data_IF_732765947160
#
_entry.id   IF_732765947160
#
_cell.length_a   1.000
_cell.length_b   1.000
_cell.length_c   1.000
_cell.angle_alpha   90.00
_cell.angle_beta   90.00
_cell.angle_gamma   90.00
#
_symmetry.space_group_name_H-M   'P 1'
#
loop_
_entity.id
_entity.type
_entity.pdbx_description
1 polymer ?
#
# COMPACT_ATOMS: atom_id res chain seq x y z
N UNK A 1 29.63 -5.30 -12.55
CA UNK A 1 27.83 -5.84 -11.65
C UNK A 1 27.70 -5.24 -10.77
N UNK A 2 26.45 -4.14 -10.38
CA UNK A 2 26.00 -3.52 -9.53
C UNK A 2 25.65 -4.57 -8.41
N UNK A 3 26.16 -5.15 -7.15
CA UNK A 3 25.81 -6.43 -6.78
C UNK A 3 24.65 -6.55 -5.42
N UNK A 4 23.52 -4.94 -5.64
CA UNK A 4 22.46 -5.03 -4.84
C UNK A 4 21.32 -4.25 -6.32
N UNK A 5 20.38 -5.13 -6.34
CA UNK A 5 19.23 -4.71 -7.16
C UNK A 5 18.01 -4.54 -6.15
N UNK A 6 18.05 -2.89 -6.37
CA UNK A 6 16.46 -2.41 -5.39
C UNK A 6 15.44 -1.79 -6.22
N UNK A 7 14.26 -1.25 -5.87
CA UNK A 7 13.30 -0.84 -6.25
C UNK A 7 12.46 0.40 -5.16
N UNK A 8 13.22 1.36 -5.58
CA UNK A 8 12.57 2.88 -4.99
C UNK A 8 11.10 2.35 -4.71
N UNK A 9 10.94 3.85 -3.63
CA UNK A 9 9.32 4.04 -3.57
C UNK A 9 8.65 4.65 -4.23
N UNK A 10 7.16 3.70 -4.70
CA UNK A 10 6.38 4.00 -5.74
C UNK A 10 5.25 3.50 -5.51
N UNK A 11 4.06 3.91 -6.66
CA UNK A 11 2.91 3.09 -6.74
C UNK A 11 2.99 2.21 -8.35
N UNK A 12 2.12 1.40 -8.28
CA UNK A 12 2.17 0.48 -9.69
C UNK A 12 0.86 1.33 -10.37
N UNK A 13 1.11 1.49 -11.63
CA UNK A 13 -0.38 2.15 -12.31
C UNK A 13 -1.09 0.86 -12.64
N UNK A 14 -1.36 0.36 -11.88
CA UNK A 14 -3.20 -1.12 -11.89
C UNK A 14 -3.94 -0.74 -10.70
N UNK A 15 -5.08 -1.73 -10.70
CA UNK A 15 -6.21 -1.66 -9.86
C UNK A 15 -5.43 -2.58 -8.81
N UNK A 16 -4.89 -3.67 -9.56
CA UNK A 16 -4.27 -5.00 -8.26
C UNK A 16 -3.18 -5.13 -8.93
N UNK A 17 -1.97 -5.94 -8.13
CA UNK A 17 -0.32 -6.12 -8.41
C UNK A 17 -0.41 -7.52 -7.94
N UNK A 18 -0.19 -8.54 -8.93
CA UNK A 18 -0.10 -10.21 -8.77
C UNK A 18 1.81 -10.10 -8.86
N UNK A 19 2.38 -10.42 -7.89
CA UNK A 19 3.51 -10.67 -7.67
C UNK A 19 4.07 -12.06 -7.48
N UNK A 20 4.45 -12.76 -7.83
CA UNK A 20 5.10 -13.83 -7.94
C UNK A 20 6.59 -14.50 -7.86
N UNK A 21 6.48 -14.89 -6.85
CA UNK A 21 8.23 -15.24 -7.12
C UNK A 21 8.81 -16.46 -7.35
N UNK A 22 9.25 -16.14 -8.34
CA UNK A 22 9.68 -17.49 -9.51
C UNK A 22 11.16 -17.89 -8.98
N UNK A 23 12.06 -17.47 -8.38
CA UNK A 23 13.75 -17.28 -8.23
C UNK A 23 13.95 -19.08 -7.20
N UNK A 24 14.75 -19.39 -6.94
CA UNK A 24 15.30 -20.32 -6.44
C UNK A 24 16.03 -19.98 -4.98
N UNK A 25 16.85 -19.73 -4.81
CA UNK A 25 17.39 -19.40 -3.34
C UNK A 25 18.27 -17.87 -3.53
N UNK A 26 17.34 -16.56 -2.78
CA UNK A 26 18.22 -15.55 -2.56
C UNK A 26 17.86 -15.03 -1.32
N UNK A 27 18.50 -14.40 -0.86
CA UNK A 27 18.28 -13.23 0.75
C UNK A 27 18.13 -11.86 0.57
N UNK A 28 17.34 -11.47 1.15
CA UNK A 28 17.02 -9.61 1.04
C UNK A 28 15.53 -9.22 0.20
N UNK A 29 15.92 -8.55 -0.59
CA UNK A 29 14.68 -8.39 -1.38
C UNK A 29 13.30 -8.04 -0.68
N UNK A 30 13.24 -7.66 0.27
CA UNK A 30 11.94 -7.68 1.36
C UNK A 30 11.21 -6.89 0.48
N UNK A 31 9.89 -7.09 0.32
CA UNK A 31 9.06 -5.73 -0.03
C UNK A 31 8.66 -4.98 1.05
N UNK A 32 8.27 -3.88 1.11
CA UNK A 32 7.89 -2.96 2.09
C UNK A 32 6.43 -2.14 1.87
N UNK A 33 6.01 -2.20 2.50
CA UNK A 33 4.41 -0.93 2.18
C UNK A 33 4.17 -0.08 2.89
N UNK A 34 3.31 1.00 2.44
CA UNK A 34 3.46 2.00 3.92
C UNK A 34 2.22 2.78 3.18
N UNK A 35 1.29 1.63 2.88
CA UNK A 35 -0.40 2.13 3.11
C UNK A 35 -0.61 2.26 1.63
N UNK A 36 -1.95 2.57 1.72
CA UNK A 36 -2.95 2.76 0.38
C UNK A 36 -3.53 4.07 0.44
N UNK A 37 -3.18 4.61 -0.84
CA UNK A 37 -3.69 6.27 -0.85
C UNK A 37 -4.31 5.99 -2.27
N UNK A 38 -5.13 7.53 -2.55
CA UNK A 38 -5.98 7.94 -3.40
C UNK A 38 -5.02 8.72 -4.36
N UNK A 39 -5.13 9.36 -5.50
CA UNK A 39 -4.70 10.20 -6.14
C UNK A 39 -4.75 11.53 -5.33
N UNK A 40 -5.73 12.12 -4.99
CA UNK A 40 -5.20 13.24 -3.85
C UNK A 40 -4.75 12.94 -2.64
N UNK A 41 -4.07 11.97 -2.02
CA UNK A 41 -3.39 11.71 -0.82
C UNK A 41 -1.96 10.93 -1.03
N UNK A 42 -1.62 10.75 -2.26
CA UNK A 42 -0.55 9.83 -2.79
C UNK A 42 1.02 10.48 -2.35
N UNK A 43 0.95 11.37 -1.49
CA UNK A 43 1.79 12.01 -1.16
C UNK A 43 1.98 12.59 -0.12
N UNK A 44 0.76 12.07 0.81
CA UNK A 44 0.80 12.36 2.31
C UNK A 44 1.66 11.44 3.30
N UNK A 45 1.50 11.52 4.22
CA UNK A 45 2.79 10.87 5.24
C UNK A 45 2.42 9.71 5.28
N UNK A 46 3.28 8.75 5.82
CA UNK A 46 3.13 7.54 6.16
C UNK A 46 2.84 7.53 7.61
N UNK A 47 1.56 6.53 8.45
CA UNK A 47 1.31 6.21 9.76
C UNK A 47 2.04 5.32 9.95
N UNK A 48 2.46 5.02 11.52
CA UNK A 48 3.77 3.03 12.43
C UNK A 48 2.80 1.86 11.69
N UNK A 49 1.22 2.54 11.47
CA UNK A 49 0.35 1.16 11.60
C UNK A 49 0.22 0.66 10.39
N UNK A 50 0.64 1.39 9.53
CA UNK A 50 0.97 1.02 7.59
C UNK A 50 1.29 0.53 7.19
N UNK A 51 3.02 0.33 8.19
CA UNK A 51 4.04 -0.15 7.54
C UNK A 51 4.11 -1.47 7.79
N UNK A 52 4.39 -2.31 6.42
CA UNK A 52 4.25 -3.64 6.22
C UNK A 52 5.62 -4.19 6.19
N UNK A 53 6.06 -5.35 5.58
CA UNK A 53 7.34 -5.89 5.44
C UNK A 53 7.10 -7.28 5.20
N UNK A 54 7.15 -7.55 3.76
CA UNK A 54 6.86 -9.10 3.10
C UNK A 54 8.21 -9.45 2.68
N UNK A 55 8.85 -10.66 2.93
CA UNK A 55 9.49 -11.55 2.52
C UNK A 55 9.41 -12.25 1.83
N UNK A 56 9.91 -12.32 0.45
CA UNK A 56 9.20 -13.29 -0.52
C UNK A 56 9.63 -14.77 -0.29
N UNK A 57 8.99 -15.87 -0.94
CA UNK A 57 9.03 -16.98 -0.69
C UNK A 57 8.99 -18.04 -2.10
N UNK A 58 10.18 -18.69 -2.43
CA UNK A 58 9.53 -19.37 -3.80
C UNK A 58 8.46 -19.88 -3.87
N UNK A 59 7.85 -20.04 -5.37
CA UNK A 59 6.72 -20.38 -5.87
C UNK A 59 5.25 -19.81 -4.83
N UNK A 60 5.59 -18.75 -4.26
CA UNK A 60 4.79 -18.22 -3.90
C UNK A 60 4.37 -16.40 -4.62
N UNK A 61 2.84 -16.06 -4.15
CA UNK A 61 2.60 -14.68 -4.57
C UNK A 61 1.93 -13.70 -3.66
N UNK A 62 2.20 -12.72 -4.12
CA UNK A 62 2.06 -11.45 -3.02
C UNK A 62 0.60 -11.17 -4.36
N UNK A 63 -0.62 -10.26 -4.04
CA UNK A 63 -1.51 -9.51 -4.36
C UNK A 63 -2.52 -8.67 -3.44
N UNK A 64 -1.84 -7.64 -3.64
CA UNK A 64 -1.64 -6.07 -3.58
C UNK A 64 -2.48 -5.00 -4.43
N UNK A 65 -3.17 -4.05 -3.99
CA UNK A 65 -3.62 -2.90 -4.74
C UNK A 65 -2.39 -2.20 -5.48
N UNK A 66 -2.52 -1.88 -6.32
CA UNK A 66 -1.48 -1.17 -7.37
C UNK A 66 -1.48 0.45 -6.42
N UNK A 67 -2.54 1.03 -5.70
CA UNK A 67 -2.33 2.51 -5.29
C UNK A 67 -1.64 1.99 -3.44
N UNK A 68 -1.01 0.78 -3.31
CA UNK A 68 -0.35 0.48 -2.09
C UNK A 68 1.04 1.13 -2.48
N UNK A 69 1.22 1.99 -1.72
CA UNK A 69 2.88 2.53 -1.50
C UNK A 69 3.85 1.49 -1.56
N UNK A 70 4.49 1.49 -1.73
CA UNK A 70 5.81 0.48 -1.65
C UNK A 70 7.42 0.50 -2.63
N UNK A 71 7.91 -0.75 -1.94
CA UNK A 71 9.21 -0.64 -3.02
C UNK A 71 9.95 -2.30 -2.31
N UNK A 72 11.01 -2.33 -2.97
CA UNK A 72 11.62 -3.59 -2.76
C UNK A 72 13.12 -2.91 -2.15
N UNK A 73 13.67 -3.76 -0.87
CA UNK A 73 14.75 -3.52 -0.23
C UNK A 73 16.34 -4.12 -1.69
N UNK A 74 17.14 -4.00 -1.12
CA UNK A 74 18.22 -4.50 -1.67
C UNK A 74 17.95 -6.60 -1.85
N UNK A 75 18.48 -7.07 -2.90
CA UNK A 75 18.95 -8.30 -2.70
C UNK A 75 20.05 -8.20 -2.32
N UNK A 76 20.42 -9.25 -1.29
CA UNK A 76 22.02 -9.13 -0.59
C UNK A 76 22.78 -10.44 -0.83
N UNK A 77 22.11 -11.57 -1.94
CA UNK A 77 22.52 -13.08 -1.97
C UNK A 77 21.65 -13.40 -2.95
N UNK A 78 22.32 -13.98 -3.82
CA UNK A 78 21.54 -14.84 -4.94
C UNK A 78 20.87 -14.31 -5.78
N UNK A 79 20.00 -14.58 -6.86
CA UNK A 79 19.08 -13.99 -7.64
C UNK A 79 17.55 -14.01 -7.50
N UNK A 80 16.81 -13.09 -7.55
CA UNK A 80 15.73 -13.02 -6.99
C UNK A 80 15.16 -12.37 -8.67
N UNK A 81 13.80 -13.23 -8.79
CA UNK A 81 12.98 -13.57 -9.87
C UNK A 81 11.83 -13.47 -9.66
N UNK A 82 11.04 -12.38 -10.20
CA UNK A 82 9.87 -12.14 -9.39
C UNK A 82 9.04 -11.81 -11.24
N UNK A 83 7.89 -12.34 -11.48
CA UNK A 83 6.69 -12.54 -12.47
C UNK A 83 5.53 -11.15 -11.79
N UNK A 84 5.92 -9.80 -12.26
CA UNK A 84 4.91 -8.83 -11.99
C UNK A 84 4.03 -9.11 -13.14
N UNK A 85 2.53 -9.01 -12.80
CA UNK A 85 1.22 -8.67 -13.40
C UNK A 85 0.59 -7.36 -12.92
N UNK A 86 0.67 -6.51 -13.83
CA UNK A 86 -0.65 -6.00 -13.40
C UNK A 86 -2.07 -5.44 -14.11
N UNK A 87 -3.16 -5.58 -13.32
CA UNK A 87 -4.45 -5.88 -13.62
C UNK A 87 -4.98 -4.71 -13.50
N UNK A 88 -6.02 -4.01 -14.37
CA UNK A 88 -6.65 -3.06 -14.49
C UNK A 88 -8.22 -3.45 -15.31
N UNK A 89 -9.04 -2.62 -14.44
CA UNK A 89 -10.50 -2.62 -15.29
C UNK A 89 -10.49 -1.26 -16.39
N UNK A 90 -11.19 -1.75 -17.67
CA UNK A 90 -11.83 -0.50 -18.26
C UNK A 90 -12.21 0.49 -17.97
N UNK A 91 -13.23 0.26 -16.82
CA UNK A 91 -14.28 1.25 -16.34
C UNK A 91 -14.06 1.89 -15.07
N UNK A 92 -13.11 2.56 -14.92
CA UNK A 92 -12.68 2.86 -13.46
C UNK A 92 -13.82 4.56 -13.60
N UNK A 93 -14.18 4.98 -14.36
CA UNK A 93 -15.36 6.58 -14.28
C UNK A 93 -16.20 6.73 -13.20
N UNK A 94 -16.14 5.77 -11.77
CA UNK A 94 -17.29 6.19 -11.16
C UNK A 94 -16.91 6.54 -9.72
N UNK A 95 -15.60 5.95 -9.17
CA UNK A 95 -15.00 5.73 -7.69
C UNK A 95 -15.16 7.36 -7.15
N UNK A 96 -15.71 8.00 -6.69
CA UNK A 96 -15.58 9.14 -5.71
C UNK A 96 -15.40 9.01 -4.22
N UNK A 97 -15.82 7.70 -3.60
CA UNK A 97 -15.56 7.73 -2.31
C UNK A 97 -14.15 7.03 -2.36
N UNK A 98 -12.84 7.40 -1.57
CA UNK A 98 -12.10 6.35 -1.23
C UNK A 98 -11.85 6.11 -0.04
N UNK A 99 -12.34 6.51 0.95
CA UNK A 99 -12.26 6.20 2.52
C UNK A 99 -12.97 4.60 2.78
N UNK A 100 -13.55 3.86 2.03
CA UNK A 100 -12.99 2.47 1.88
C UNK A 100 -11.76 1.73 2.11
N UNK A 101 -10.74 2.39 1.30
CA UNK A 101 -9.41 2.15 1.12
C UNK A 101 -8.12 2.98 0.87
N UNK A 102 -8.47 3.97 1.11
CA UNK A 102 -7.59 5.22 1.45
C UNK A 102 -7.32 5.51 3.08
N UNK A 103 -6.25 5.01 3.25
CA UNK A 103 -6.01 5.20 4.88
C UNK A 103 -5.96 7.13 5.32
N UNK A 104 -6.15 7.66 4.45
CA UNK A 104 -5.39 9.01 4.61
C UNK A 104 -7.45 9.70 4.74
N UNK A 105 -7.65 9.12 3.45
CA UNK A 105 -9.67 9.30 3.79
C UNK A 105 -10.51 8.62 4.71
N UNK A 106 -10.00 7.43 5.20
CA UNK A 106 -10.86 6.62 6.43
C UNK A 106 -10.16 7.50 7.74
N UNK A 107 -8.87 7.77 7.66
CA UNK A 107 -8.89 8.45 8.93
C UNK A 107 -9.38 9.43 9.18
N UNK A 108 -9.63 10.53 7.86
CA UNK A 108 -10.08 12.23 8.19
C UNK A 108 -11.77 11.95 8.15
N UNK A 109 -12.15 10.63 7.28
CA UNK A 109 -13.45 10.68 7.92
C UNK A 109 -13.83 10.31 9.56
N UNK A 110 -13.00 9.16 10.00
CA UNK A 110 -13.02 8.87 11.63
C UNK A 110 -12.93 9.63 12.51
N UNK A 111 -11.90 10.86 12.28
CA UNK A 111 -11.86 12.21 12.80
C UNK A 111 -12.90 13.33 13.03
N UNK A 112 -13.17 13.35 11.85
CA UNK A 112 -14.97 14.26 11.53
C UNK A 112 -16.16 13.45 12.69
N UNK A 113 -16.10 11.72 12.11
CA UNK A 113 -17.21 11.60 13.02
C UNK A 113 -16.95 11.52 14.97
N UNK A 114 -16.02 11.72 15.23
CA UNK A 114 -15.30 11.75 16.29
C UNK A 114 -15.86 13.20 16.77
N UNK A 115 -15.24 13.98 16.14
CA UNK A 115 -15.20 15.38 16.69
C UNK A 115 -17.11 16.03 16.63
N UNK A 116 -17.89 15.52 15.86
CA UNK A 116 -19.33 15.45 15.52
C UNK A 116 -20.17 14.68 16.92
N UNK A 117 -19.60 13.64 17.06
CA UNK A 117 -19.72 12.83 18.24
C UNK A 117 -19.94 13.44 19.61
N UNK A 118 -18.45 14.45 19.59
CA UNK A 118 -18.05 14.92 20.98
C UNK A 118 -18.77 16.20 20.80
N UNK A 119 -19.15 17.00 19.70
CA UNK A 119 -19.85 18.23 19.95
C UNK A 119 -21.72 17.86 20.29
N UNK A 120 -21.73 16.77 20.03
CA UNK A 120 -23.43 16.15 19.94
C UNK A 120 -23.37 16.11 21.95
N UNK A 121 -22.22 15.41 22.49
CA UNK A 121 -22.36 15.15 23.54
C UNK A 121 -22.39 16.68 24.86
N UNK A 122 -21.21 17.43 24.37
CA UNK A 122 -21.42 18.65 25.28
C UNK A 122 -22.69 19.83 24.81
N UNK A 123 -23.37 19.27 23.57
CA UNK A 123 -24.79 20.02 23.82
C UNK A 123 -25.90 19.52 24.84
N UNK A 124 -26.04 18.07 25.00
CA UNK A 124 -27.02 17.33 26.11
C UNK A 124 -26.14 17.21 27.54
N UNK A 125 -25.01 18.13 27.93
CA UNK A 125 -24.30 17.80 29.14
C UNK A 125 -24.27 19.52 30.03
N UNK A 126 -24.91 20.19 28.88
CA UNK A 126 -25.16 21.63 28.99
C UNK A 126 -26.61 22.08 29.00
N UNK A 127 -27.36 20.94 28.05
CA UNK A 127 -28.97 21.41 28.92
C UNK A 127 -29.11 20.96 30.06
#
# INVERSE_FOLDING_TARGET
MLPFSWVGFHVDDSEVTLNVCLGKEFFGGELYFRGVRCDKHVNTGTHQEEVGYYSHIPGRAVLHRGRHRHGARATTSGERLNLIMWCRRELKRYQTDFSSWCGECLRRKKERQHRAVAATKMVYTIS
#
